data_IF_912457944615
#
_entry.id   IF_912457944615
#
_cell.length_a   1.000
_cell.length_b   1.000
_cell.length_c   1.000
_cell.angle_alpha   90.00
_cell.angle_beta   90.00
_cell.angle_gamma   90.00
#
_symmetry.space_group_name_H-M   'P 1'
#
loop_
_entity.id
_entity.type
_entity.pdbx_description
1 polymer ?
#
# COMPACT_ATOMS: atom_id res chain seq x y z
N UNK A 1 24.84 -16.69 18.51
CA UNK A 1 23.74 -17.74 18.39
C UNK A 1 22.51 -17.26 18.33
N UNK A 2 22.05 -16.99 17.30
CA UNK A 2 20.44 -16.59 17.90
C UNK A 2 19.76 -17.72 18.07
N UNK A 3 19.21 -17.20 18.88
CA UNK A 3 17.66 -18.27 19.18
C UNK A 3 16.73 -18.66 18.16
N UNK A 4 16.88 -19.99 17.54
CA UNK A 4 15.68 -20.28 16.87
C UNK A 4 14.16 -19.95 17.07
N UNK A 5 13.41 -19.56 16.21
CA UNK A 5 12.01 -19.13 16.85
C UNK A 5 11.47 -20.53 16.47
N UNK A 6 10.28 -20.69 17.78
CA UNK A 6 9.85 -22.25 18.37
C UNK A 6 8.52 -21.66 17.11
N UNK A 7 8.11 -23.18 16.44
CA UNK A 7 6.68 -23.25 15.93
C UNK A 7 5.62 -23.00 16.62
N UNK A 8 4.50 -21.50 16.24
CA UNK A 8 3.32 -21.47 17.47
C UNK A 8 2.32 -22.29 17.06
N UNK A 9 2.12 -22.51 17.71
CA UNK A 9 1.09 -23.80 17.82
C UNK A 9 -0.15 -23.11 17.03
N UNK A 10 -1.12 -24.33 16.87
CA UNK A 10 -2.16 -23.31 15.60
C UNK A 10 -3.12 -22.63 16.81
N UNK A 11 -3.77 -22.14 16.88
CA UNK A 11 -4.83 -21.57 17.62
C UNK A 11 -5.83 -22.54 17.86
N UNK A 12 -6.56 -22.60 18.87
CA UNK A 12 -8.21 -23.46 19.17
C UNK A 12 -8.85 -23.13 18.24
N UNK A 13 -9.68 -24.41 17.46
CA UNK A 13 -10.57 -24.05 16.60
C UNK A 13 -11.98 -23.29 17.27
N UNK A 14 -12.09 -23.01 18.34
CA UNK A 14 -12.98 -22.42 19.23
C UNK A 14 -12.61 -20.67 19.13
N UNK A 15 -11.29 -20.73 18.77
CA UNK A 15 -10.73 -18.83 18.75
C UNK A 15 -10.99 -18.68 16.82
N UNK A 16 -11.46 -19.47 16.34
CA UNK A 16 -11.73 -18.86 14.74
C UNK A 16 -13.07 -18.15 14.62
N UNK A 17 -13.24 -17.40 14.02
CA UNK A 17 -14.94 -16.62 13.88
C UNK A 17 -15.24 -17.69 12.60
N UNK A 18 -16.72 -17.95 12.37
CA UNK A 18 -17.40 -18.94 12.00
C UNK A 18 -17.26 -18.09 10.84
N UNK A 19 -16.81 -16.82 10.56
CA UNK A 19 -16.91 -16.47 9.01
C UNK A 19 -15.22 -16.36 8.84
N UNK A 20 -14.41 -17.44 9.34
CA UNK A 20 -13.03 -16.71 8.98
C UNK A 20 -12.48 -16.48 7.72
N UNK A 21 -13.47 -17.53 6.78
CA UNK A 21 -12.65 -17.50 5.04
C UNK A 21 -13.25 -15.67 4.22
N UNK A 22 -14.46 -15.57 4.94
CA UNK A 22 -15.22 -13.83 4.63
C UNK A 22 -13.75 -13.07 5.05
N UNK A 23 -13.80 -12.85 5.72
CA UNK A 23 -12.26 -12.30 6.84
C UNK A 23 -11.52 -12.30 5.83
N UNK A 24 -11.17 -13.50 5.56
CA UNK A 24 -9.72 -13.58 4.69
C UNK A 24 -9.94 -12.95 3.24
N UNK A 25 -10.79 -13.09 2.39
CA UNK A 25 -11.33 -12.55 1.29
C UNK A 25 -11.13 -10.72 1.16
N UNK A 26 -12.07 -10.51 2.03
CA UNK A 26 -11.98 -9.03 2.05
C UNK A 26 -10.51 -8.56 2.75
N UNK A 27 -9.66 -9.24 3.31
CA UNK A 27 -8.35 -8.63 3.72
C UNK A 27 -7.89 -8.55 2.37
N UNK A 28 -7.62 -9.90 1.60
CA UNK A 28 -6.97 -9.75 0.35
C UNK A 28 -7.41 -9.24 -0.26
N UNK A 29 -8.50 -8.73 -0.45
CA UNK A 29 -9.07 -7.34 -1.34
C UNK A 29 -8.24 -6.31 -1.41
N UNK A 30 -8.75 -5.64 -0.21
CA UNK A 30 -8.30 -4.33 0.22
C UNK A 30 -7.02 -4.00 0.29
N UNK A 31 -5.94 -5.24 0.87
CA UNK A 31 -4.73 -5.33 0.46
C UNK A 31 -4.39 -5.15 -0.96
N UNK A 32 -5.06 -5.44 -2.10
CA UNK A 32 -4.81 -5.85 -3.50
C UNK A 32 -5.34 -4.36 -3.95
N UNK A 33 -6.35 -3.75 -3.48
CA UNK A 33 -6.75 -2.50 -3.96
C UNK A 33 -5.05 -1.56 -3.26
N UNK A 34 -5.03 -1.68 -2.37
CA UNK A 34 -3.79 -0.76 -1.74
C UNK A 34 -3.02 -0.28 -2.27
N UNK A 35 -2.04 -2.34 -3.05
CA UNK A 35 -1.09 -2.55 -3.87
C UNK A 35 -1.57 -1.67 -5.49
N UNK A 36 -2.70 -1.69 -5.91
CA UNK A 36 -3.24 -0.74 -7.29
C UNK A 36 -2.66 0.69 -6.88
N UNK A 37 -3.04 0.91 -6.05
CA UNK A 37 -2.86 2.43 -5.53
C UNK A 37 -1.13 2.95 -5.30
N UNK A 38 -0.44 2.19 -5.17
CA UNK A 38 0.76 2.00 -4.82
C UNK A 38 1.46 1.86 -6.44
N UNK A 39 0.90 1.29 -6.84
CA UNK A 39 1.18 1.18 -8.87
C UNK A 39 0.84 2.29 -9.26
N UNK A 40 -0.17 3.00 -8.97
CA UNK A 40 -0.67 4.39 -9.64
C UNK A 40 0.33 5.40 -9.17
N UNK A 41 0.93 5.32 -8.02
CA UNK A 41 1.84 6.19 -7.42
C UNK A 41 3.16 6.26 -8.17
N UNK A 42 3.38 5.25 -8.31
CA UNK A 42 4.63 4.30 -9.38
C UNK A 42 4.44 5.16 -10.87
N UNK A 43 3.71 4.87 -11.56
CA UNK A 43 3.29 5.65 -12.77
C UNK A 43 3.56 6.53 -12.84
N UNK A 44 3.04 7.49 -12.12
CA UNK A 44 3.30 9.32 -11.59
C UNK A 44 4.48 9.59 -11.35
N UNK A 45 5.59 8.86 -10.78
CA UNK A 45 6.62 9.02 -10.27
C UNK A 45 7.47 8.72 -11.75
N UNK A 46 7.28 7.59 -12.40
CA UNK A 46 8.13 7.56 -13.69
C UNK A 46 7.83 8.55 -14.83
N UNK A 47 6.31 9.07 -14.90
CA UNK A 47 6.22 10.37 -15.96
C UNK A 47 6.81 11.86 -15.18
N UNK A 48 7.00 11.71 -13.85
CA UNK A 48 7.17 13.04 -12.79
C UNK A 48 8.99 12.89 -13.62
N UNK A 49 9.92 11.36 -13.35
CA UNK A 49 10.87 11.72 -13.61
C UNK A 49 11.29 11.74 -15.13
N UNK A 50 10.83 11.51 -15.66
CA UNK A 50 10.50 12.02 -17.65
C UNK A 50 10.67 13.34 -17.67
N UNK A 51 9.45 14.30 -17.07
CA UNK A 51 9.19 15.59 -17.31
C UNK A 51 10.53 15.90 -16.70
N UNK A 52 10.97 15.74 -15.48
CA UNK A 52 12.43 16.15 -15.01
C UNK A 52 13.32 16.63 -15.75
N UNK A 53 13.41 15.46 -16.94
CA UNK A 53 14.64 15.07 -17.40
C UNK A 53 14.50 15.95 -18.97
N UNK A 54 13.45 16.42 -19.14
CA UNK A 54 12.95 16.56 -20.65
C UNK A 54 12.80 18.43 -19.91
N UNK A 55 12.49 19.03 -19.15
CA UNK A 55 12.29 20.31 -19.13
C UNK A 55 13.31 20.67 -18.34
N UNK A 56 14.52 19.80 -18.01
CA UNK A 56 15.72 20.77 -17.41
C UNK A 56 15.29 21.63 -16.14
N UNK A 57 15.99 22.67 -16.23
CA UNK A 57 15.62 23.43 -15.25
C UNK A 57 14.04 24.51 -14.94
N UNK A 58 13.34 24.24 -16.10
CA UNK A 58 11.84 24.48 -16.04
C UNK A 58 11.11 23.76 -15.30
N UNK A 59 11.52 22.25 -14.57
CA UNK A 59 10.92 21.19 -14.25
C UNK A 59 9.40 22.03 -13.27
N UNK A 60 10.31 22.68 -12.59
CA UNK A 60 9.63 23.47 -11.45
C UNK A 60 7.95 24.29 -11.77
N UNK A 61 7.56 24.62 -13.19
CA UNK A 61 6.56 25.39 -13.54
C UNK A 61 5.88 23.83 -14.11
N UNK A 62 6.48 23.50 -15.30
CA UNK A 62 5.75 22.76 -16.09
C UNK A 62 5.60 21.35 -15.26
N UNK A 63 5.99 20.58 -14.84
CA UNK A 63 6.26 19.05 -13.86
C UNK A 63 5.27 19.52 -12.53
N UNK A 64 5.07 20.57 -12.10
CA UNK A 64 4.12 20.65 -10.68
C UNK A 64 3.04 20.38 -10.35
N UNK A 65 2.17 19.98 -11.17
CA UNK A 65 1.04 19.54 -11.51
C UNK A 65 1.40 17.73 -11.28
N UNK A 66 2.27 17.07 -11.74
CA UNK A 66 3.25 15.40 -11.75
C UNK A 66 3.62 15.38 -10.14
N UNK A 67 3.93 16.65 -9.66
CA UNK A 67 4.63 16.63 -8.08
C UNK A 67 3.28 16.72 -7.39
N UNK A 68 2.29 17.40 -7.64
CA UNK A 68 1.17 17.86 -6.69
C UNK A 68 0.84 16.34 -6.59
N UNK A 69 0.27 16.03 -7.98
CA UNK A 69 0.00 14.23 -8.18
C UNK A 69 0.38 13.47 -7.34
N UNK A 70 1.85 13.02 -7.33
CA UNK A 70 2.45 12.55 -6.73
C UNK A 70 2.35 12.23 -4.88
N UNK A 71 2.72 13.86 -4.80
CA UNK A 71 2.55 13.63 -3.52
C UNK A 71 1.29 13.87 -2.74
N UNK A 72 -0.06 13.72 -3.45
CA UNK A 72 -1.69 13.82 -2.94
C UNK A 72 -1.77 12.07 -2.92
N UNK A 73 -1.38 11.26 -4.00
CA UNK A 73 -1.19 9.95 -4.08
C UNK A 73 -0.10 9.11 -3.05
N UNK A 74 1.12 9.53 -2.43
CA UNK A 74 1.94 9.39 -1.47
C UNK A 74 1.18 9.42 -0.19
N UNK A 75 0.28 10.30 0.12
CA UNK A 75 -0.63 10.12 1.39
C UNK A 75 -1.92 9.97 1.67
N UNK A 76 -2.55 9.27 0.39
CA UNK A 76 -3.44 8.63 0.41
C UNK A 76 -3.51 7.13 0.17
N UNK A 77 -2.51 6.40 -0.61
CA UNK A 77 -2.31 5.70 -0.94
C UNK A 77 -1.25 4.36 -0.21
N UNK A 78 -1.79 4.60 1.24
CA UNK A 78 -0.66 3.80 1.93
C UNK A 78 -1.10 2.48 2.36
N UNK A 79 -0.08 1.26 2.07
CA UNK A 79 -0.57 0.02 2.44
C UNK A 79 -0.22 0.22 3.72
N UNK A 80 -1.28 -0.73 4.68
CA UNK A 80 -1.53 -0.77 5.86
C UNK A 80 -1.79 -1.92 5.91
N UNK A 81 -2.06 -2.84 7.04
CA UNK A 81 -1.68 -3.90 7.63
C UNK A 81 -3.46 -4.48 8.18
N UNK A 82 -3.37 -5.69 8.06
CA UNK A 82 -4.55 -6.05 8.13
C UNK A 82 -5.35 -5.96 9.60
N UNK A 83 -4.39 -5.88 10.41
CA UNK A 83 -4.52 -5.27 11.44
C UNK A 83 -5.17 -3.87 12.61
N UNK A 84 -5.01 -3.55 11.06
CA UNK A 84 -5.33 -1.94 11.13
C UNK A 84 -6.85 -1.91 10.81
N UNK A 85 -6.95 -2.41 9.26
CA UNK A 85 -8.25 -2.36 8.22
C UNK A 85 -9.35 -3.27 9.15
N UNK A 86 -8.99 -3.64 9.68
CA UNK A 86 -10.10 -4.45 10.91
C UNK A 86 -10.60 -3.74 11.82
N UNK A 87 -9.76 -2.85 12.26
CA UNK A 87 -10.38 -2.00 13.40
C UNK A 87 -11.06 -0.56 13.31
N UNK A 88 -10.71 -0.27 11.38
CA UNK A 88 -10.74 0.91 11.29
C UNK A 88 -12.07 0.74 10.44
N UNK A 89 -12.92 1.19 11.06
CA UNK A 89 -14.29 0.79 10.76
C UNK A 89 -15.28 1.72 11.11
#
# INVERSE_FOLDING_TARGET
MSPVATPSAPAPVSAIPADYKEILISREEKIRQSWIGVMEARLVREELQKCWRTEGVNHYEQCHHLTAKYLDLLRTNRVEGFRKLDFES
#
